data_IF_899277984610
#
_entry.id   IF_899277984610
#
_cell.length_a   1.000
_cell.length_b   1.000
_cell.length_c   1.000
_cell.angle_alpha   90.00
_cell.angle_beta   90.00
_cell.angle_gamma   90.00
#
_symmetry.space_group_name_H-M   'P 1'
#
loop_
_entity.id
_entity.type
_entity.pdbx_description
1 polymer ?
#
# COMPACT_ATOMS: atom_id res chain seq x y z
N UNK A 1 -2.82 22.48 14.15
CA UNK A 1 -3.04 21.33 14.38
C UNK A 1 -3.95 20.50 15.12
N UNK A 2 -4.80 19.48 14.78
CA UNK A 2 -5.53 19.53 16.29
C UNK A 2 -5.61 17.54 16.57
N UNK A 3 -5.61 17.11 17.22
CA UNK A 3 -5.67 15.75 17.25
C UNK A 3 -7.04 15.05 16.49
N UNK A 4 -6.02 13.72 15.71
CA UNK A 4 -7.30 12.95 15.24
C UNK A 4 -8.51 12.11 16.01
N UNK A 5 -8.44 12.03 17.46
CA UNK A 5 -8.72 11.69 18.76
C UNK A 5 -7.65 10.21 18.37
N UNK A 6 -6.75 9.89 17.79
CA UNK A 6 -6.00 8.67 17.82
C UNK A 6 -4.89 8.90 18.39
N UNK A 7 -5.00 8.41 19.91
CA UNK A 7 -3.53 8.71 20.62
C UNK A 7 -3.66 9.38 21.76
N UNK A 8 -2.83 10.01 22.53
CA UNK A 8 -1.49 9.72 22.28
C UNK A 8 -0.71 8.56 22.32
N UNK A 9 0.20 7.90 21.48
CA UNK A 9 0.43 6.86 21.06
C UNK A 9 1.94 6.76 22.00
N UNK A 10 2.11 6.06 23.07
CA UNK A 10 3.90 5.84 23.52
C UNK A 10 4.63 5.16 22.43
N UNK A 11 6.02 5.83 22.61
CA UNK A 11 7.24 5.03 21.99
C UNK A 11 7.10 4.23 22.80
N UNK A 12 6.81 2.43 22.37
CA UNK A 12 7.47 1.61 23.11
C UNK A 12 9.17 0.91 22.50
N UNK A 13 9.47 1.80 22.15
CA UNK A 13 10.64 1.22 21.51
C UNK A 13 12.23 2.38 21.84
N UNK A 14 11.70 3.30 22.63
CA UNK A 14 12.55 3.95 23.59
C UNK A 14 12.22 4.07 24.99
N UNK A 15 13.32 3.89 25.82
CA UNK A 15 13.37 4.05 27.30
C UNK A 15 12.59 5.03 27.68
N UNK A 16 12.38 6.81 27.04
CA UNK A 16 11.82 7.72 28.07
C UNK A 16 10.56 7.64 27.71
N UNK A 17 9.83 8.27 28.11
CA UNK A 17 7.95 8.74 28.85
C UNK A 17 7.78 9.15 27.08
N UNK A 18 7.82 9.03 26.50
CA UNK A 18 7.68 10.05 24.79
C UNK A 18 6.45 9.38 24.03
N UNK A 19 5.33 10.11 23.96
CA UNK A 19 4.10 9.66 22.71
C UNK A 19 4.06 10.35 21.86
N UNK A 20 3.51 10.07 20.20
CA UNK A 20 3.32 10.47 19.55
C UNK A 20 1.74 10.60 19.28
N UNK A 21 1.19 11.85 18.93
CA UNK A 21 0.21 12.43 18.57
C UNK A 21 0.13 12.68 18.01
N UNK A 22 -1.11 11.73 16.46
CA UNK A 22 -1.65 12.12 15.36
C UNK A 22 -2.49 13.19 15.34
N UNK A 23 -2.42 14.15 14.39
CA UNK A 23 -2.61 15.22 13.91
C UNK A 23 -3.21 15.54 12.32
N UNK A 24 -4.64 16.28 12.48
CA UNK A 24 -4.77 16.56 11.21
C UNK A 24 -4.53 18.36 11.09
N UNK A 25 -4.22 18.78 9.36
CA UNK A 25 -3.82 20.20 9.75
C UNK A 25 -5.08 21.47 9.52
N UNK A 26 -5.28 22.32 10.14
CA UNK A 26 -5.69 23.37 9.91
C UNK A 26 -6.05 24.98 9.86
N UNK A 27 -6.47 25.51 8.78
CA UNK A 27 -5.72 26.65 8.16
C UNK A 27 -5.97 27.64 10.00
N UNK A 28 -5.73 28.94 9.74
CA UNK A 28 -6.05 29.84 11.41
C UNK A 28 -7.43 30.58 11.24
N UNK A 29 -8.09 30.20 10.34
CA UNK A 29 -9.42 30.50 10.84
C UNK A 29 -10.54 29.10 11.16
N UNK A 30 -9.53 27.99 11.30
CA UNK A 30 -10.28 26.78 12.28
C UNK A 30 -11.11 25.82 11.13
N UNK A 31 -10.74 25.84 9.65
CA UNK A 31 -11.45 24.92 8.99
C UNK A 31 -10.53 23.86 8.47
N UNK A 32 -10.50 22.90 8.02
CA UNK A 32 -9.76 21.67 7.55
C UNK A 32 -8.81 22.03 6.34
N UNK A 33 -7.58 22.06 6.26
CA UNK A 33 -6.72 22.19 5.45
C UNK A 33 -7.05 21.66 3.93
N UNK A 34 -7.04 22.67 3.23
CA UNK A 34 -7.63 21.28 1.97
C UNK A 34 -6.08 21.08 1.23
N UNK A 35 -4.87 21.04 1.78
CA UNK A 35 -3.93 20.38 1.65
C UNK A 35 -3.58 19.12 2.79
N UNK A 36 -4.47 18.84 3.42
CA UNK A 36 -4.07 18.00 4.64
C UNK A 36 -4.62 16.44 4.02
N UNK A 37 -3.95 15.41 3.58
CA UNK A 37 -4.27 13.80 2.87
C UNK A 37 -5.42 12.90 3.65
N UNK A 38 -5.22 13.36 4.65
CA UNK A 38 -6.81 12.49 5.73
C UNK A 38 -7.61 13.07 5.18
N UNK A 39 -8.12 14.67 5.59
CA UNK A 39 -9.11 15.15 5.16
C UNK A 39 -9.39 14.85 3.75
N UNK A 40 -8.63 14.67 2.93
CA UNK A 40 -9.00 14.39 1.71
C UNK A 40 -9.68 12.83 1.31
N UNK A 41 -9.03 12.14 1.80
CA UNK A 41 -9.46 10.79 2.49
C UNK A 41 -11.07 10.64 2.90
N UNK A 42 -11.08 11.45 4.00
CA UNK A 42 -12.32 11.43 4.87
C UNK A 42 -13.14 11.75 3.66
N UNK A 43 -13.40 12.84 3.09
CA UNK A 43 -13.86 13.52 1.84
C UNK A 43 -14.67 12.40 0.63
N UNK A 44 -13.58 11.65 0.19
CA UNK A 44 -13.52 10.34 -0.76
C UNK A 44 -14.43 9.50 -0.41
N UNK A 45 -14.25 9.00 1.23
CA UNK A 45 -14.80 8.13 2.46
C UNK A 45 -16.09 9.26 2.16
N UNK A 46 -16.75 9.62 2.49
CA UNK A 46 -17.80 10.50 2.50
C UNK A 46 -18.59 10.66 1.34
N UNK A 47 -18.20 10.60 -0.09
CA UNK A 47 -18.91 10.43 -1.55
C UNK A 47 -19.48 9.13 -1.21
N UNK A 48 -18.40 7.96 -0.62
CA UNK A 48 -18.40 6.02 -1.25
C UNK A 48 -19.88 6.08 -0.08
N UNK A 49 -19.65 6.52 0.92
CA UNK A 49 -20.96 6.21 2.05
C UNK A 49 -22.30 7.07 1.70
N UNK A 50 -22.35 8.19 0.93
CA UNK A 50 -23.34 8.87 0.35
C UNK A 50 -23.99 7.91 -0.90
N UNK A 51 -23.46 7.10 -1.71
CA UNK A 51 -23.45 6.07 -2.47
C UNK A 51 -23.94 4.74 -1.81
N UNK A 52 -24.24 4.96 -0.87
CA UNK A 52 -25.15 3.80 0.23
C UNK A 52 -23.79 2.44 0.15
N UNK A 53 -22.82 2.85 -0.34
CA UNK A 53 -21.29 1.63 0.28
C UNK A 53 -20.87 2.41 1.28
N UNK A 54 -19.67 0.65 1.90
CA UNK A 54 -19.00 1.10 2.98
C UNK A 54 -17.55 0.21 2.14
N UNK A 55 -16.25 1.28 1.95
CA UNK A 55 -14.86 0.24 1.57
C UNK A 55 -14.30 -0.41 2.90
N UNK A 56 -13.98 -1.32 2.62
CA UNK A 56 -13.16 -2.52 3.53
C UNK A 56 -11.68 -2.58 2.67
N UNK A 57 -10.88 -2.19 3.39
CA UNK A 57 -9.52 -1.88 2.94
C UNK A 57 -8.66 -2.53 4.19
N UNK A 58 -7.79 -2.78 3.56
CA UNK A 58 -6.45 -3.81 3.70
C UNK A 58 -4.99 -3.33 3.12
N UNK A 59 -3.69 -2.79 3.87
CA UNK A 59 -2.73 -2.79 3.05
C UNK A 59 -1.61 -3.63 3.70
N UNK A 60 -0.83 -3.91 2.18
CA UNK A 60 0.40 -4.62 2.01
C UNK A 60 1.80 -4.03 2.25
N UNK A 61 2.43 -3.63 3.11
CA UNK A 61 3.88 -2.83 3.14
C UNK A 61 4.94 -3.58 3.01
N UNK A 62 5.85 -3.35 1.79
CA UNK A 62 7.20 -3.77 1.83
C UNK A 62 8.15 -2.81 2.50
N UNK A 63 9.33 -3.21 2.85
CA UNK A 63 10.49 -2.28 3.28
C UNK A 63 11.47 -3.18 3.30
N UNK A 64 12.65 -2.55 3.28
CA UNK A 64 14.37 -3.13 3.13
C UNK A 64 14.26 -2.80 4.55
N UNK A 65 15.29 -3.67 5.59
CA UNK A 65 16.26 -2.78 6.27
C UNK A 65 17.64 -2.87 6.04
N UNK A 66 18.32 -2.34 6.21
CA UNK A 66 19.73 -1.80 6.22
C UNK A 66 20.80 -1.67 7.36
N UNK A 67 21.97 -1.76 7.14
CA UNK A 67 23.15 -1.49 8.48
C UNK A 67 23.09 -0.18 8.62
N UNK A 68 23.02 0.08 9.79
CA UNK A 68 23.14 2.11 9.84
C UNK A 68 24.96 1.74 9.89
N UNK A 69 25.64 1.06 10.62
CA UNK A 69 26.72 1.25 10.55
C UNK A 69 27.82 1.46 9.64
N UNK A 70 27.31 0.80 8.11
CA UNK A 70 27.56 0.67 6.72
C UNK A 70 27.81 2.23 5.86
N UNK A 71 28.89 2.05 4.95
CA UNK A 71 28.91 3.12 4.51
C UNK A 71 27.78 3.30 3.39
N UNK A 72 26.76 3.97 2.67
CA UNK A 72 26.22 3.51 2.24
C UNK A 72 24.89 2.84 2.38
N UNK A 73 23.61 2.70 2.14
CA UNK A 73 23.17 1.39 2.31
C UNK A 73 23.03 -0.07 2.13
N UNK A 74 24.02 -0.75 3.05
CA UNK A 74 24.42 -1.98 2.49
C UNK A 74 23.16 -2.82 3.14
N UNK A 75 22.88 -4.14 2.77
CA UNK A 75 21.75 -4.92 3.32
C UNK A 75 22.51 -5.52 5.02
N UNK A 76 21.37 -5.41 5.77
CA UNK A 76 21.97 -6.27 7.23
C UNK A 76 22.80 -6.81 7.05
N UNK A 77 23.52 -7.38 8.41
CA UNK A 77 24.00 -8.57 9.57
C UNK A 77 23.24 -9.60 9.39
N UNK A 78 22.91 -10.82 9.97
CA UNK A 78 22.00 -11.79 10.01
C UNK A 78 22.02 -11.73 11.24
N UNK A 79 21.27 -11.62 11.91
CA UNK A 79 21.16 -11.51 13.59
C UNK A 79 22.02 -12.63 14.40
N UNK A 80 23.22 -12.71 15.03
CA UNK A 80 23.70 -13.62 15.82
C UNK A 80 24.98 -14.30 15.34
N UNK A 81 25.19 -13.61 13.70
CA UNK A 81 26.50 -13.73 12.80
C UNK A 81 26.64 -12.30 12.47
N UNK A 82 28.24 -12.77 12.49
CA UNK A 82 28.79 -11.63 11.38
C UNK A 82 28.91 -11.56 9.61
N UNK A 83 28.01 -12.56 8.99
CA UNK A 83 27.67 -12.78 7.97
C UNK A 83 26.75 -11.76 7.55
N UNK A 84 26.94 -10.68 6.57
CA UNK A 84 26.27 -10.01 5.69
C UNK A 84 25.07 -11.01 4.54
N UNK A 85 23.77 -10.46 4.90
CA UNK A 85 22.71 -11.04 3.44
C UNK A 85 23.42 -10.67 2.02
N UNK A 86 23.68 -11.53 1.46
CA UNK A 86 24.22 -11.74 -0.18
C UNK A 86 22.98 -12.01 -0.88
N UNK A 87 22.27 -12.44 -0.45
CA UNK A 87 20.87 -12.78 -1.40
C UNK A 87 19.21 -12.40 -0.41
N UNK A 88 18.28 -11.84 -1.44
CA UNK A 88 17.46 -12.24 -0.85
C UNK A 88 16.91 -13.87 -0.99
N UNK A 89 15.69 -13.90 0.13
CA UNK A 89 15.21 -15.30 0.09
C UNK A 89 13.45 -15.47 0.63
N UNK A 90 13.10 -15.06 -0.72
CA UNK A 90 11.56 -15.02 -0.64
C UNK A 90 11.03 -16.31 0.19
N UNK A 91 9.94 -15.53 0.88
CA UNK A 91 9.07 -17.16 2.06
C UNK A 91 10.37 -17.82 2.64
N UNK A 92 11.28 -17.64 3.28
CA UNK A 92 12.15 -18.32 3.60
C UNK A 92 11.78 -18.23 5.46
N UNK A 93 11.59 -19.11 5.55
CA UNK A 93 11.10 -19.02 7.84
C UNK A 93 12.85 -19.23 8.26
N UNK A 94 13.68 -19.33 7.81
CA UNK A 94 14.58 -19.17 8.38
C UNK A 94 15.19 -17.94 8.53
N UNK A 95 15.26 -17.05 7.45
CA UNK A 95 15.26 -15.64 7.97
C UNK A 95 14.46 -14.90 8.56
N UNK A 96 13.08 -15.13 8.80
CA UNK A 96 12.06 -14.69 9.74
C UNK A 96 12.49 -15.20 11.04
N UNK A 97 13.10 -16.62 11.02
CA UNK A 97 13.62 -16.89 12.25
C UNK A 97 14.54 -15.81 12.67
N UNK A 98 15.71 -16.04 12.20
CA UNK A 98 17.04 -15.12 12.34
C UNK A 98 16.52 -13.87 12.86
N UNK A 99 15.31 -13.02 12.14
CA UNK A 99 14.86 -11.40 12.66
C UNK A 99 13.92 -11.81 13.75
N UNK A 100 13.56 -12.54 14.37
CA UNK A 100 12.64 -12.95 15.30
C UNK A 100 12.35 -11.94 15.87
N UNK A 101 13.30 -11.43 16.91
CA UNK A 101 13.38 -9.99 17.93
C UNK A 101 13.18 -8.86 17.23
N UNK A 102 13.36 -8.51 16.31
CA UNK A 102 13.18 -7.10 15.49
C UNK A 102 11.32 -7.35 15.21
N UNK A 103 11.00 -8.47 14.83
CA UNK A 103 9.40 -9.20 14.31
C UNK A 103 8.50 -9.01 15.40
N UNK A 104 9.10 -9.78 16.25
CA UNK A 104 8.31 -9.73 18.05
C UNK A 104 8.09 -8.36 18.25
N UNK A 105 9.01 -7.22 18.31
CA UNK A 105 8.98 -6.49 18.52
C UNK A 105 7.93 -5.46 17.86
N UNK A 106 7.80 -5.25 16.28
CA UNK A 106 7.03 -4.79 15.88
C UNK A 106 5.64 -5.46 15.83
N UNK A 107 5.48 -6.30 16.25
CA UNK A 107 4.00 -6.90 16.45
C UNK A 107 3.30 -6.45 18.13
N UNK A 108 4.10 -6.56 19.27
CA UNK A 108 4.53 -5.38 20.11
C UNK A 108 4.12 -4.33 20.27
N UNK A 109 4.76 -3.46 19.16
CA UNK A 109 4.17 -2.31 18.98
C UNK A 109 3.15 -1.86 18.47
N UNK A 110 2.86 -2.50 17.53
CA UNK A 110 1.51 -2.58 16.66
C UNK A 110 0.19 -3.09 17.50
N UNK A 111 0.32 -4.03 18.36
CA UNK A 111 -0.61 -4.29 19.76
C UNK A 111 -0.92 -3.16 20.08
N UNK A 112 0.38 -2.13 20.81
CA UNK A 112 -0.08 -1.30 22.15
C UNK A 112 -0.62 0.28 21.36
N UNK A 113 -0.41 0.23 19.77
CA UNK A 113 -0.99 1.12 19.23
C UNK A 113 -2.11 0.80 17.97
N UNK A 114 -2.86 -0.78 18.52
CA UNK A 114 -4.28 -1.20 17.47
C UNK A 114 -3.68 -0.85 16.21
N UNK A 115 -2.54 -1.21 15.52
CA UNK A 115 -2.62 -1.40 14.69
C UNK A 115 -2.72 -2.98 14.27
N UNK A 116 -3.38 -3.28 13.64
CA UNK A 116 -3.44 -4.90 13.15
C UNK A 116 -2.37 -5.42 12.26
N UNK A 117 -1.74 -5.67 12.62
CA UNK A 117 -0.53 -6.49 11.80
C UNK A 117 -0.56 -8.30 12.03
N UNK A 118 -0.60 -8.57 11.25
CA UNK A 118 -1.26 -10.36 10.69
C UNK A 118 -0.03 -10.85 10.24
N UNK A 119 0.28 -11.11 8.93
CA UNK A 119 2.13 -12.12 8.56
C UNK A 119 2.79 -11.17 7.81
N UNK A 120 3.98 -11.69 8.76
CA UNK A 120 5.53 -11.14 8.03
C UNK A 120 5.61 -12.10 7.11
N UNK A 121 6.47 -11.57 5.90
CA UNK A 121 7.14 -12.53 4.93
C UNK A 121 8.43 -12.12 4.64
N UNK A 122 9.44 -12.92 4.58
CA UNK A 122 10.54 -12.68 3.58
C UNK A 122 10.71 -12.28 2.23
N UNK A 123 10.48 -11.36 1.50
CA UNK A 123 10.67 -10.89 0.36
C UNK A 123 12.13 -10.95 -0.36
N UNK A 124 11.70 -11.21 -1.78
CA UNK A 124 12.95 -11.53 -2.79
C UNK A 124 14.38 -10.74 -2.40
N UNK A 125 13.82 -9.29 -1.74
CA UNK A 125 15.43 -8.30 -1.82
C UNK A 125 15.83 -8.86 -0.89
N UNK A 126 17.44 -8.69 -0.58
CA UNK A 126 18.39 -8.51 0.48
C UNK A 126 17.98 -7.86 1.91
N UNK A 127 17.38 -8.76 2.42
CA UNK A 127 16.44 -7.45 4.00
C UNK A 127 15.51 -7.30 3.89
N UNK A 128 14.90 -7.50 2.59
CA UNK A 128 13.67 -7.05 2.13
C UNK A 128 12.28 -7.77 3.56
N UNK A 129 11.23 -7.41 3.71
CA UNK A 129 10.31 -7.61 4.53
C UNK A 129 8.76 -7.41 4.10
N UNK A 130 7.90 -8.23 4.35
CA UNK A 130 6.82 -7.29 3.84
C UNK A 130 5.55 -7.77 5.18
N UNK A 131 4.80 -6.70 5.60
CA UNK A 131 3.70 -7.21 6.77
C UNK A 131 2.69 -6.55 6.51
N UNK A 132 1.69 -7.92 6.54
CA UNK A 132 0.43 -7.50 5.63
C UNK A 132 -0.90 -6.65 7.08
N UNK A 133 -1.49 -5.70 6.33
CA UNK A 133 -2.11 -5.14 7.89
C UNK A 133 -4.07 -5.90 7.13
N UNK A 134 -4.47 -6.13 8.34
CA UNK A 134 -5.67 -6.88 8.49
C UNK A 134 -6.40 -5.98 8.00
N UNK A 135 -8.23 -5.90 7.16
CA UNK A 135 -8.86 -5.11 6.84
C UNK A 135 -9.79 -5.06 7.98
N UNK A 136 -10.29 -3.28 7.40
CA UNK A 136 -11.11 -2.72 8.39
C UNK A 136 -12.01 -2.39 6.88
N UNK A 137 -13.01 -1.71 7.79
CA UNK A 137 -14.60 -1.04 6.94
C UNK A 137 -14.39 -0.07 7.55
N UNK A 138 -13.31 1.30 8.16
CA UNK A 138 -13.21 2.38 8.13
C UNK A 138 -11.48 2.53 7.45
N UNK A 139 -11.94 3.00 6.37
CA UNK A 139 -10.84 3.24 4.87
C UNK A 139 -9.92 4.52 5.75
N UNK A 140 -10.45 5.13 6.36
CA UNK A 140 -9.13 6.14 7.30
C UNK A 140 -8.01 5.75 8.34
N UNK A 141 -8.67 4.65 9.14
CA UNK A 141 -8.06 4.25 9.74
C UNK A 141 -6.93 3.14 9.38
N UNK A 142 -7.87 2.26 8.30
CA UNK A 142 -6.49 1.78 7.14
C UNK A 142 -5.47 2.32 6.43
N UNK A 143 -5.64 3.75 6.90
CA UNK A 143 -4.55 4.99 6.17
C UNK A 143 -3.73 5.55 7.14
N UNK A 144 -4.61 5.24 8.74
CA UNK A 144 -3.87 5.81 9.94
C UNK A 144 -2.62 4.49 10.31
N UNK A 145 -3.33 3.70 10.36
CA UNK A 145 -2.77 1.80 10.50
C UNK A 145 -1.40 1.74 9.87
N UNK A 146 -1.47 1.89 8.43
CA UNK A 146 -0.51 2.05 7.35
C UNK A 146 0.73 3.30 7.10
N UNK A 147 0.01 4.41 7.97
CA UNK A 147 1.14 5.40 8.04
C UNK A 147 2.03 4.89 9.73
N UNK A 148 1.06 4.56 10.89
CA UNK A 148 1.72 4.36 11.91
C UNK A 148 2.76 3.13 11.48
N UNK A 149 2.31 2.45 10.75
CA UNK A 149 3.17 0.78 10.88
C UNK A 149 4.72 1.80 10.62
N UNK A 150 4.71 2.17 9.03
CA UNK A 150 5.80 2.89 8.96
C UNK A 150 6.38 3.57 9.93
N UNK A 151 5.79 4.07 10.56
CA UNK A 151 6.62 4.70 12.06
C UNK A 151 7.27 3.60 13.26
N UNK A 152 6.42 2.58 13.02
CA UNK A 152 6.56 1.25 14.06
C UNK A 152 8.22 0.65 13.73
N UNK A 153 7.77 0.48 12.38
CA UNK A 153 9.08 0.13 11.59
C UNK A 153 10.47 0.93 11.58
N UNK A 154 10.63 1.99 11.89
CA UNK A 154 11.37 2.53 11.04
C UNK A 154 12.00 2.73 12.64
N UNK A 155 11.05 3.25 13.86
CA UNK A 155 11.29 3.10 15.44
C UNK A 155 12.06 2.06 15.86
N UNK A 156 11.22 0.43 16.08
CA UNK A 156 11.79 -0.95 15.97
C UNK A 156 13.33 -1.39 15.47
N UNK A 157 13.52 -0.76 14.34
CA UNK A 157 14.91 -1.08 13.44
C UNK A 157 15.76 -0.60 14.16
N UNK A 158 15.60 0.93 14.73
CA UNK A 158 16.17 1.76 15.19
C UNK A 158 17.22 0.83 16.71
N UNK A 159 15.88 0.64 17.47
CA UNK A 159 16.03 -0.13 18.68
C UNK A 159 17.12 -1.46 18.17
N UNK A 160 16.84 -2.38 17.43
CA UNK A 160 17.57 -3.18 17.12
C UNK A 160 18.91 -2.97 16.28
N UNK A 161 19.59 -1.44 16.52
CA UNK A 161 20.24 -0.98 15.40
C UNK A 161 20.76 -1.16 14.12
N UNK A 162 19.69 -1.00 13.76
CA UNK A 162 19.00 -1.23 12.06
C UNK A 162 18.33 -0.28 11.32
N UNK A 163 18.63 0.32 9.96
CA UNK A 163 17.93 0.94 9.83
C UNK A 163 16.61 0.72 8.85
N UNK A 164 15.38 0.98 8.40
CA UNK A 164 14.56 0.63 7.99
C UNK A 164 14.16 1.61 6.80
N UNK A 165 13.54 1.68 5.28
CA UNK A 165 13.30 2.54 4.46
C UNK A 165 12.55 1.57 3.97
N UNK A 166 11.08 2.60 3.37
CA UNK A 166 10.06 2.28 2.39
C UNK A 166 10.36 2.60 0.89
N UNK A 167 11.48 3.15 0.68
CA UNK A 167 11.97 3.76 -0.41
C UNK A 167 11.19 2.44 -1.68
N UNK A 168 11.12 3.07 -2.65
CA UNK A 168 10.11 2.25 -3.25
C UNK A 168 11.56 1.58 -3.98
N UNK A 169 12.68 2.32 -4.27
CA UNK A 169 13.89 1.21 -5.26
C UNK A 169 14.66 1.67 -4.71
N UNK A 170 15.18 1.01 -3.37
CA UNK A 170 16.34 1.53 -2.76
C UNK A 170 17.52 0.52 -3.46
N UNK A 171 17.96 -0.48 -4.04
CA UNK A 171 18.62 -1.15 -4.75
C UNK A 171 18.07 -1.16 -5.58
N UNK A 172 19.22 -0.80 -6.73
CA UNK A 172 18.95 -0.68 -8.38
C UNK A 172 18.48 -2.24 -9.17
N UNK A 173 19.30 -2.84 -8.60
CA UNK A 173 19.09 -4.35 -9.41
C UNK A 173 18.41 -5.57 -8.56
N UNK A 174 17.77 -4.69 -7.72
CA UNK A 174 16.68 -5.83 -6.25
C UNK A 174 15.73 -5.40 -6.27
N UNK A 175 14.51 -6.40 -5.88
CA UNK A 175 13.35 -5.96 -5.79
C UNK A 175 12.89 -4.23 -5.25
N UNK A 176 11.39 -3.74 -5.75
CA UNK A 176 11.07 -2.30 -5.31
C UNK A 176 10.31 -3.16 -4.05
N UNK A 177 9.97 -1.94 -3.23
CA UNK A 177 9.19 -1.70 -2.35
C UNK A 177 7.36 -1.31 -2.59
N UNK A 178 6.71 -2.50 -2.38
CA UNK A 178 5.33 -2.47 -2.77
C UNK A 178 4.72 -1.58 -1.81
N UNK A 179 3.54 -1.41 -1.95
CA UNK A 179 2.50 -1.06 -1.38
C UNK A 179 1.03 -1.20 -1.94
N UNK A 180 0.54 -2.65 -1.39
CA UNK A 180 -0.39 -2.99 -2.31
C UNK A 180 -1.76 -2.41 -1.53
N UNK A 181 -3.17 -2.18 -1.61
CA UNK A 181 -4.38 -2.03 -1.17
C UNK A 181 -5.35 -2.75 -1.57
N UNK A 182 -5.64 -3.92 -0.97
CA UNK A 182 -6.88 -4.76 -1.21
C UNK A 182 -8.00 -3.91 -0.96
N UNK A 183 -9.14 -3.76 -1.52
CA UNK A 183 -10.48 -3.35 -1.39
C UNK A 183 -11.99 -4.21 -1.83
N UNK A 184 -12.96 -4.09 -0.65
CA UNK A 184 -13.67 -4.19 -1.01
C UNK A 184 -15.22 -3.67 -0.97
N UNK A 185 -16.01 -3.97 -1.37
CA UNK A 185 -16.93 -2.69 -0.66
C UNK A 185 -18.44 -3.42 -0.27
N UNK A 186 -18.81 -3.04 0.53
CA UNK A 186 -19.91 -3.77 1.32
C UNK A 186 -21.20 -2.69 1.15
N UNK A 187 -22.59 -3.15 0.71
CA UNK A 187 -24.59 -2.69 0.58
C UNK A 187 -24.31 -2.43 2.15
N UNK A 188 -25.42 -1.35 2.35
CA UNK A 188 -26.20 -1.26 3.39
C UNK A 188 -26.57 -2.48 4.25
N UNK A 189 -26.57 -3.43 3.64
CA UNK A 189 -26.62 -4.84 4.75
C UNK A 189 -25.78 -5.14 5.33
N UNK A 190 -24.57 -5.06 4.50
CA UNK A 190 -23.03 -5.26 5.15
C UNK A 190 -22.97 -6.60 3.90
N UNK A 191 -23.41 -6.75 2.91
CA UNK A 191 -23.57 -7.70 2.38
C UNK A 191 -21.97 -7.34 1.30
N UNK A 192 -20.85 -7.98 0.55
CA UNK A 192 -20.06 -7.50 -0.12
C UNK A 192 -20.36 -7.87 -1.25
N UNK A 193 -20.83 -6.84 -1.91
CA UNK A 193 -21.60 -6.39 -3.70
C UNK A 193 -20.57 -6.64 -4.59
N UNK A 194 -19.05 -7.22 -4.30
CA UNK A 194 -18.19 -7.72 -5.30
C UNK A 194 -18.48 -9.42 -5.41
N UNK A 195 -18.91 -9.37 -4.85
CA UNK A 195 -19.42 -11.06 -4.45
C UNK A 195 -21.15 -11.23 -5.51
N UNK A 196 -21.09 -12.44 -6.28
CA UNK A 196 -21.92 -12.96 -6.75
C UNK A 196 -21.95 -14.80 -6.99
N UNK A 197 -21.45 -15.36 -6.12
CA UNK A 197 -21.11 -16.28 -5.88
C UNK A 197 -20.20 -17.03 -6.99
N UNK A 198 -19.42 -16.67 -7.48
CA UNK A 198 -18.81 -17.05 -9.02
C UNK A 198 -16.93 -15.95 -9.06
N UNK A 199 -16.40 -16.91 -9.07
CA UNK A 199 -14.64 -16.90 -9.22
C UNK A 199 -14.60 -15.33 -9.94
N UNK A 200 -15.01 -14.74 -10.87
CA UNK A 200 -14.93 -13.41 -11.84
C UNK A 200 -15.56 -12.64 -10.86
N UNK A 201 -16.29 -12.70 -9.97
CA UNK A 201 -16.86 -11.39 -9.00
C UNK A 201 -18.24 -11.08 -10.00
N UNK A 202 -18.70 -10.15 -9.16
CA UNK A 202 -19.99 -9.10 -9.71
C UNK A 202 -19.79 -8.27 -10.85
N UNK A 203 -20.84 -7.86 -11.67
CA UNK A 203 -20.52 -7.00 -12.69
C UNK A 203 -19.94 -5.34 -11.82
N UNK A 204 -20.36 -5.03 -10.49
CA UNK A 204 -20.33 -4.11 -9.61
C UNK A 204 -18.53 -3.98 -9.40
N UNK A 205 -18.30 -5.10 -9.34
CA UNK A 205 -16.32 -5.36 -9.47
C UNK A 205 -15.75 -5.19 -10.62
N UNK A 206 -16.30 -5.34 -11.75
CA UNK A 206 -15.77 -4.67 -13.20
C UNK A 206 -16.26 -3.45 -13.45
N UNK A 207 -16.95 -2.84 -13.04
CA UNK A 207 -17.35 -1.64 -12.99
C UNK A 207 -16.34 -0.84 -12.31
N UNK A 208 -15.93 -1.32 -11.06
CA UNK A 208 -15.01 -0.59 -9.82
C UNK A 208 -13.58 -0.68 -11.09
N UNK A 209 -13.10 -1.57 -11.46
CA UNK A 209 -11.98 -2.37 -11.74
C UNK A 209 -11.63 -1.37 -13.11
N UNK A 210 -12.74 -1.55 -14.22
CA UNK A 210 -12.92 -0.35 -15.25
C UNK A 210 -12.23 1.11 -14.66
N UNK A 211 -13.34 1.69 -13.43
CA UNK A 211 -12.66 3.13 -13.27
C UNK A 211 -11.31 3.28 -12.88
N UNK A 212 -10.69 2.09 -12.39
CA UNK A 212 -9.56 2.19 -11.51
C UNK A 212 -8.29 2.09 -12.76
N UNK A 213 -8.62 1.47 -13.75
CA UNK A 213 -7.88 1.41 -15.12
C UNK A 213 -7.74 2.68 -15.93
N UNK A 214 -9.46 3.09 -16.43
CA UNK A 214 -9.58 4.85 -16.72
C UNK A 214 -8.94 5.79 -16.29
N UNK A 215 -8.66 5.48 -14.73
CA UNK A 215 -8.23 7.07 -13.84
C UNK A 215 -6.65 6.92 -13.74
N UNK A 216 -5.85 5.15 -13.75
CA UNK A 216 -4.81 5.02 -13.26
C UNK A 216 -3.63 5.88 -13.75
N UNK A 217 -3.46 5.62 -15.02
CA UNK A 217 -2.25 6.74 -15.97
C UNK A 217 -2.19 8.01 -15.13
N UNK A 218 -3.49 8.70 -14.99
CA UNK A 218 -3.73 10.33 -14.96
C UNK A 218 -3.47 10.35 -13.04
N UNK A 219 -3.34 9.33 -12.43
CA UNK A 219 -3.43 9.36 -10.96
C UNK A 219 -2.20 9.09 -10.53
N UNK A 220 -1.37 8.24 -11.37
CA UNK A 220 0.22 7.75 -10.78
C UNK A 220 1.48 9.09 -10.16
N UNK A 221 1.31 9.77 -10.02
CA UNK A 221 1.86 10.55 -8.99
C UNK A 221 1.08 10.27 -7.84
N UNK A 222 0.18 10.23 -7.11
CA UNK A 222 -0.52 9.66 -6.16
C UNK A 222 0.28 8.15 -5.70
N UNK A 223 0.54 7.06 -6.40
CA UNK A 223 1.28 6.18 -6.67
C UNK A 223 2.40 5.97 -6.57
N UNK A 224 3.21 7.06 -7.31
CA UNK A 224 4.58 7.22 -7.26
C UNK A 224 5.14 8.42 -7.24
N UNK A 225 5.47 8.59 -6.16
CA UNK A 225 5.31 10.57 -6.13
C UNK A 225 6.54 11.18 -6.24
N UNK A 226 7.77 10.11 -5.92
CA UNK A 226 8.96 10.40 -6.32
C UNK A 226 9.68 9.95 -7.37
N UNK A 227 11.04 10.52 -8.12
CA UNK A 227 11.74 10.47 -8.86
C UNK A 227 12.67 9.00 -8.13
N UNK A 228 12.55 8.49 -7.53
CA UNK A 228 12.72 6.99 -7.45
C UNK A 228 11.73 5.77 -7.99
N UNK A 229 10.68 6.50 -7.08
CA UNK A 229 9.06 5.53 -7.38
C UNK A 229 9.22 4.94 -8.69
N UNK A 230 9.48 5.82 -9.75
CA UNK A 230 9.56 5.14 -10.96
C UNK A 230 10.53 4.50 -11.60
N UNK A 231 11.72 3.91 -10.92
CA UNK A 231 12.45 3.20 -10.86
C UNK A 231 12.32 1.77 -10.37
N UNK A 232 11.27 1.67 -9.32
CA UNK A 232 10.17 0.68 -9.66
C UNK A 232 9.43 0.21 -10.69
N UNK A 233 9.02 1.13 -10.99
CA UNK A 233 8.30 0.79 -12.36
C UNK A 233 8.12 0.51 -13.73
N UNK A 234 9.51 -0.97 -13.68
CA UNK A 234 9.83 -1.11 -14.65
C UNK A 234 9.58 -2.67 -15.10
N UNK A 235 9.98 -3.11 -16.27
CA UNK A 235 9.48 -4.25 -16.76
C UNK A 235 11.12 -5.43 -15.86
N UNK A 236 10.46 -6.59 -15.38
CA UNK A 236 10.96 -7.50 -14.55
C UNK A 236 11.25 -6.93 -13.33
N UNK A 237 10.58 -5.89 -12.84
CA UNK A 237 10.63 -5.75 -11.49
C UNK A 237 9.13 -6.55 -10.45
N UNK A 238 8.77 -7.06 -10.89
CA UNK A 238 7.35 -7.29 -10.59
C UNK A 238 6.27 -6.30 -10.08
N UNK A 239 6.77 -4.96 -10.09
CA UNK A 239 5.66 -3.93 -10.46
C UNK A 239 4.85 -4.06 -11.82
N UNK A 240 4.00 -3.50 -11.72
CA UNK A 240 2.89 -3.24 -12.56
C UNK A 240 3.42 -2.29 -13.86
N UNK A 241 4.03 -2.22 -15.21
CA UNK A 241 3.82 -0.93 -15.84
C UNK A 241 2.74 -0.59 -16.45
N UNK A 242 2.12 -1.63 -16.74
CA UNK A 242 0.57 -1.13 -17.42
C UNK A 242 -0.71 -0.94 -16.22
N UNK A 243 -1.88 -0.36 -17.11
CA UNK A 243 -3.17 -0.06 -16.62
C UNK A 243 -3.82 -1.42 -17.07
N UNK A 244 -3.75 -2.20 -16.14
CA UNK A 244 -3.83 -3.62 -16.77
C UNK A 244 -4.84 -4.37 -15.15
N UNK A 245 -5.96 -5.51 -15.76
CA UNK A 245 -6.09 -6.55 -14.39
C UNK A 245 -6.11 -7.74 -15.04
N UNK A 246 -6.32 -8.42 -13.93
CA UNK A 246 -6.10 -10.30 -14.27
C UNK A 246 -6.68 -11.10 -12.67
N UNK A 247 -7.33 -12.46 -13.57
CA UNK A 247 -7.56 -13.17 -12.27
C UNK A 247 -6.13 -13.34 -11.54
N UNK A 248 -6.00 -13.42 -10.23
CA UNK A 248 -4.70 -13.79 -9.66
C UNK A 248 -3.24 -13.40 -10.43
N UNK A 249 -3.01 -12.42 -11.22
CA UNK A 249 -1.76 -12.62 -12.09
C UNK A 249 -1.52 -11.41 -10.87
N UNK A 250 -0.29 -11.17 -10.80
CA UNK A 250 0.79 -10.62 -9.76
C UNK A 250 1.41 -9.38 -10.53
N UNK A 251 1.50 -9.70 -12.12
CA UNK A 251 1.70 -8.85 -12.80
C UNK A 251 0.75 -7.81 -13.31
N UNK A 252 -0.39 -7.96 -12.90
CA UNK A 252 -1.20 -6.79 -13.15
C UNK A 252 -1.06 -5.68 -12.47
N UNK A 253 -1.74 -4.36 -12.78
CA UNK A 253 -1.58 -3.33 -12.03
C UNK A 253 -2.87 -3.58 -10.90
N UNK A 254 -3.79 -4.37 -11.63
CA UNK A 254 -5.49 -5.24 -10.37
C UNK A 254 -5.51 -6.07 -10.49
N UNK A 255 -5.02 -7.04 -9.84
CA UNK A 255 -5.29 -8.30 -9.36
C UNK A 255 -7.14 -8.82 -9.10
N UNK A 256 -7.46 -9.95 -9.34
CA UNK A 256 -8.51 -10.30 -8.63
C UNK A 256 -7.86 -11.38 -7.79
N UNK A 257 -7.54 -11.32 -6.22
CA UNK A 257 -6.78 -12.82 -6.03
C UNK A 257 -8.46 -13.56 -5.70
N UNK A 258 -6.89 -14.92 -5.68
CA UNK A 258 -8.13 -16.63 -5.39
C UNK A 258 -8.57 -16.01 -4.30
N UNK A 259 -9.78 -17.00 -4.33
CA UNK A 259 -10.16 -17.33 -1.93
C UNK A 259 -11.98 -17.53 -2.77
N UNK A 260 -12.26 -17.70 -1.31
CA UNK A 260 -13.73 -17.45 -1.42
C UNK A 260 -14.12 -16.56 -1.81
N UNK A 261 -15.74 -16.87 -2.65
CA UNK A 261 -16.16 -15.79 -2.94
C UNK A 261 -17.14 -14.48 -2.11
N UNK A 262 -17.02 -14.33 -0.54
CA UNK A 262 -17.55 -13.73 -0.11
C UNK A 262 -16.32 -12.69 0.21
N UNK A 263 -14.91 -13.29 0.09
CA UNK A 263 -13.92 -12.14 0.35
C UNK A 263 -13.66 -11.67 -0.73
N UNK A 264 -14.17 -11.68 -2.08
CA UNK A 264 -14.29 -11.17 -3.41
C UNK A 264 -13.72 -9.94 -2.75
N UNK A 265 -12.32 -9.35 -4.16
CA UNK A 265 -12.08 -8.29 -3.85
C UNK A 265 -11.08 -7.49 -5.05
N UNK A 266 -10.86 -6.48 -5.43
CA UNK A 266 -9.47 -6.02 -5.80
C UNK A 266 -8.44 -5.66 -5.48
N UNK A 267 -7.04 -6.25 -5.93
CA UNK A 267 -5.81 -5.60 -5.11
C UNK A 267 -5.09 -4.69 -5.96
N UNK A 268 -4.96 -3.40 -5.44
CA UNK A 268 -4.28 -2.26 -6.47
C UNK A 268 -3.04 -3.07 -6.07
N UNK A 269 -2.11 -2.59 -7.06
CA UNK A 269 -0.65 -2.75 -7.02
C UNK A 269 0.87 -2.29 -7.72
N UNK A 270 -0.27 -0.86 -7.67
CA UNK A 270 1.10 -0.26 -8.77
C UNK A 270 1.75 1.22 -7.58
N UNK A 271 1.47 1.19 -6.57
CA UNK A 271 1.68 2.03 -5.74
C UNK A 271 3.12 1.50 -5.25
N UNK A 272 4.16 2.35 -4.79
CA UNK A 272 5.15 2.07 -3.99
C UNK A 272 5.13 2.26 -2.51
N UNK A 273 5.83 1.87 -1.58
CA UNK A 273 5.94 1.71 0.26
C UNK A 273 5.93 2.98 -0.13
N UNK A 274 6.69 3.94 -0.45
CA UNK A 274 7.14 5.24 -0.32
C UNK A 274 5.75 6.42 -0.14
N UNK A 275 4.48 6.08 -0.96
CA UNK A 275 3.55 6.79 -1.41
C UNK A 275 2.87 6.90 0.03
N UNK A 276 2.56 7.98 -0.10
CA UNK A 276 1.26 8.81 1.18
C UNK A 276 -0.27 7.34 0.92
N UNK A 277 -0.03 6.82 2.48
CA UNK A 277 -1.26 5.63 2.16
C UNK A 277 -2.43 6.87 2.59
N UNK A 278 -3.12 7.83 2.77
CA UNK A 278 -4.18 8.25 2.65
C UNK A 278 -4.62 8.91 1.20
N UNK A 279 -3.44 9.28 0.40
CA UNK A 279 -3.81 9.70 -0.71
C UNK A 279 -4.15 8.45 -1.77
N UNK A 280 -3.26 7.36 -1.68
CA UNK A 280 -3.37 6.00 -2.59
C UNK A 280 -4.78 5.59 -2.21
N UNK A 281 -5.38 5.57 -0.82
CA UNK A 281 -6.58 5.30 -0.56
C UNK A 281 -7.57 6.42 -1.12
N UNK A 282 -7.13 7.27 -1.38
CA UNK A 282 -8.12 8.47 -2.01
C UNK A 282 -8.82 7.74 -3.24
N UNK A 283 -7.60 8.20 -4.42
CA UNK A 283 -7.54 7.95 -5.67
C UNK A 283 -8.21 6.45 -5.99
N UNK A 284 -7.94 5.75 -4.91
CA UNK A 284 -8.14 4.11 -5.66
C UNK A 284 -9.90 4.44 -5.22
N UNK A 285 -10.59 4.81 -3.88
CA UNK A 285 -11.56 4.46 -4.02
C UNK A 285 -12.39 5.69 -4.98
N UNK A 286 -11.67 6.91 -4.87
CA UNK A 286 -12.59 7.67 -6.26
C UNK A 286 -12.35 7.15 -7.40
N UNK A 287 -11.92 6.23 -8.00
CA UNK A 287 -12.06 5.61 -9.16
C UNK A 287 -12.61 4.78 -9.14
N UNK A 288 -12.53 3.84 -8.11
CA UNK A 288 -13.79 2.59 -8.21
C UNK A 288 -15.31 3.16 -8.17
N UNK A 289 -15.51 4.00 -7.43
CA UNK A 289 -16.60 4.62 -7.48
C UNK A 289 -16.85 5.47 -8.66
N UNK A 290 -16.23 6.28 -9.19
CA UNK A 290 -16.68 6.57 -10.45
C UNK A 290 -17.00 5.22 -11.45
N UNK A 291 -16.09 4.35 -11.97
CA UNK A 291 -16.52 3.39 -12.36
C UNK A 291 -17.94 2.40 -12.41
N UNK A 292 -18.36 2.56 -10.81
CA UNK A 292 -19.13 1.78 -10.24
C UNK A 292 -20.92 2.78 -10.84
N UNK A 293 -20.37 3.93 -10.76
CA UNK A 293 -21.51 5.10 -11.10
C UNK A 293 -21.65 4.52 -12.18
N UNK A 294 -20.85 5.32 -13.14
CA UNK A 294 -20.84 4.90 -14.24
C UNK A 294 -20.81 3.51 -15.20
N UNK A 295 -21.22 2.26 -14.54
CA UNK A 295 -21.74 0.84 -14.63
C UNK A 295 -20.55 0.28 -16.37
N UNK A 296 -19.63 1.33 -15.88
CA UNK A 296 -18.17 0.77 -16.65
C UNK A 296 -17.87 -0.76 -17.33
N UNK A 297 -17.51 -1.00 -18.51
CA UNK A 297 -16.94 -2.17 -18.31
C UNK A 297 -15.39 -2.01 -18.97
N UNK A 298 -14.49 -3.24 -18.28
CA UNK A 298 -13.66 -3.03 -18.00
C UNK A 298 -12.76 -3.81 -19.44
N UNK A 299 -11.48 -3.90 -20.31
CA UNK A 299 -10.89 -4.86 -21.27
C UNK A 299 -10.96 -5.65 -20.98
N UNK A 300 -10.61 -6.85 -22.02
CA UNK A 300 -10.90 -8.10 -21.03
C UNK A 300 -9.66 -8.19 -19.94
N UNK A 301 -9.81 -9.32 -19.15
CA UNK A 301 -8.91 -9.59 -18.28
C UNK A 301 -7.63 -10.39 -19.00
N UNK A 302 -5.97 -9.96 -18.68
CA UNK A 302 -5.28 -10.41 -19.32
C UNK A 302 -4.98 -11.89 -18.28
N UNK A 303 -3.99 -13.21 -19.79
CA UNK A 303 -3.38 -13.97 -18.64
C UNK A 303 -2.24 -13.76 -18.95
N UNK A 304 -1.07 -14.69 -18.47
CA UNK A 304 0.62 -14.65 -18.99
C UNK A 304 1.22 -13.27 -18.27
N UNK A 305 1.85 -13.29 -18.89
CA UNK A 305 2.84 -11.84 -18.01
C UNK A 305 2.51 -10.44 -18.81
N UNK A 306 2.41 -9.53 -17.59
CA UNK A 306 1.84 -7.97 -18.61
C UNK A 306 3.41 -7.35 -19.12
N UNK A 307 4.32 -7.97 -19.13
CA UNK A 307 5.48 -7.54 -19.77
C UNK A 307 5.49 -8.04 -21.17
N UNK A 308 5.01 -9.11 -21.67
CA UNK A 308 4.93 -9.38 -22.68
C UNK A 308 3.91 -9.18 -23.74
N UNK A 309 2.96 -8.35 -23.47
CA UNK A 309 2.10 -7.96 -24.47
C UNK A 309 1.80 -6.27 -23.99
N UNK A 310 0.97 -5.99 -25.41
CA UNK A 310 0.78 -4.80 -25.44
C UNK A 310 -0.06 -4.00 -24.64
N UNK A 311 -0.65 -3.57 -24.11
CA UNK A 311 -1.53 -3.41 -22.45
C UNK A 311 -0.81 -1.62 -22.80
N UNK A 312 -2.09 -0.67 -22.14
CA UNK A 312 -1.83 0.92 -21.97
C UNK A 312 -0.85 0.82 -21.07
N UNK A 313 0.16 1.60 -21.58
CA UNK A 313 1.13 1.98 -20.37
C UNK A 313 0.77 2.76 -19.24
N UNK A 314 1.33 2.54 -18.29
CA UNK A 314 1.77 3.65 -17.17
C UNK A 314 2.56 4.91 -17.54
N UNK A 315 3.15 5.76 -17.24
CA UNK A 315 3.41 7.27 -17.07
C UNK A 315 5.00 6.08 -16.77
N UNK A 316 6.26 6.60 -17.56
CA UNK A 316 7.21 6.42 -17.18
C UNK A 316 8.08 6.99 -16.78
N UNK A 317 8.19 7.88 -16.38
CA UNK A 317 8.60 9.26 -15.74
C UNK A 317 7.82 10.48 -14.62
N UNK A 318 8.31 10.76 -14.31
CA UNK A 318 8.00 11.78 -13.19
C UNK A 318 7.38 12.94 -13.79
N UNK A 319 8.05 14.09 -14.57
CA UNK A 319 7.46 14.58 -15.65
C UNK A 319 6.52 14.29 -16.54
N UNK A 320 6.23 12.93 -17.16
CA UNK A 320 5.13 12.49 -17.72
C UNK A 320 3.87 11.89 -16.69
N UNK A 321 4.10 11.94 -15.97
CA UNK A 321 3.19 11.55 -15.01
C UNK A 321 2.52 12.58 -14.60
N UNK A 322 3.55 14.17 -14.12
CA UNK A 322 3.04 15.12 -13.67
C UNK A 322 1.86 15.55 -15.03
N UNK A 323 2.69 16.16 -16.05
CA UNK A 323 2.00 16.55 -17.15
C UNK A 323 0.59 15.97 -17.10
N UNK A 324 0.62 14.64 -17.25
CA UNK A 324 -1.06 13.67 -17.56
C UNK A 324 -1.81 14.38 -16.01
N UNK A 325 -1.38 14.35 -14.96
CA UNK A 325 -2.02 14.90 -13.50
C UNK A 325 -2.49 16.19 -14.41
N UNK A 326 -1.97 17.27 -13.98
CA UNK A 326 -1.85 18.63 -14.30
C UNK A 326 -3.31 18.73 -15.24
N UNK A 327 -3.20 18.20 -16.67
CA UNK A 327 -4.42 17.90 -17.29
C UNK A 327 -5.77 17.17 -17.58
N UNK A 328 -5.63 16.56 -16.34
CA UNK A 328 -6.61 15.06 -16.23
C UNK A 328 -7.54 15.64 -15.64
N UNK A 329 -9.35 15.48 -15.71
CA UNK A 329 -10.31 15.75 -14.97
C UNK A 329 -10.78 15.18 -13.84
N UNK A 330 -9.82 14.36 -13.46
CA UNK A 330 -9.88 13.24 -12.32
C UNK A 330 -9.26 13.87 -10.88
#
# INVERSE_FOLDING_TARGET
LKPTGRGPLQLTWVDDDVSLLPCQMYLHEGEISPIDPRAQLEAVVGKVRAAGLTPVCATELEFYLYDVASTGMQPPLIPGTASRMTAGSLYSIDLLEAFKGFTDDIYAACEAWDVPADAAISESGMGQFEVNLLHTDDAVKAADDALLFKFIVRGVARKHGLGATFMAKPYGEDAGNGFHLHTSMLDQSGANIFDNGTDLGSPVLASAVAGLLDTMPDSTLFFAPHLNSFRRLREGTHAPTTASWGMDNRTAAVRIPAGPNAARRFEHRVSGADANPYLVIAAVLAAALKGIEAEATPPVAFTGSSYDQELPRLPASWEEALVRFEHSDF
#
